data_IF_874188498124
#
_entry.id   IF_874188498124
#
_cell.length_a   1.000
_cell.length_b   1.000
_cell.length_c   1.000
_cell.angle_alpha   90.00
_cell.angle_beta   90.00
_cell.angle_gamma   90.00
#
_symmetry.space_group_name_H-M   'P 1'
#
loop_
_entity.id
_entity.type
_entity.pdbx_description
1 polymer ?
#
# COMPACT_ATOMS: atom_id res chain seq x y z
N UNK A 1 9.07 1.97 19.73
CA UNK A 1 7.65 1.88 19.45
C UNK A 1 7.53 1.74 18.12
N UNK A 2 6.89 0.32 17.58
CA UNK A 2 6.44 0.07 16.59
C UNK A 2 5.29 1.43 15.72
N UNK A 3 5.43 2.09 14.85
CA UNK A 3 4.74 2.72 14.16
C UNK A 3 3.56 2.56 14.15
N UNK A 4 2.62 1.89 15.16
CA UNK A 4 1.08 2.07 14.75
C UNK A 4 0.53 2.49 13.73
N UNK A 5 0.38 1.84 12.33
CA UNK A 5 -0.53 2.63 10.79
C UNK A 5 -1.51 2.85 11.70
N UNK A 6 -1.69 4.20 10.93
CA UNK A 6 -2.62 4.96 11.57
C UNK A 6 -4.31 4.49 11.89
N UNK A 7 -4.51 4.11 12.73
CA UNK A 7 -5.78 2.90 12.77
C UNK A 7 -7.23 3.93 12.50
N UNK A 8 -7.73 4.61 11.73
CA UNK A 8 -8.76 5.55 11.68
C UNK A 8 -9.39 5.08 10.15
N UNK A 9 -8.10 4.46 9.19
CA UNK A 9 -8.29 4.66 7.62
C UNK A 9 -9.36 3.13 7.39
N UNK A 10 -9.89 3.08 6.39
CA UNK A 10 -10.78 2.05 5.96
C UNK A 10 -9.90 1.25 4.95
N UNK A 11 -8.67 1.42 3.99
CA UNK A 11 -7.99 0.96 3.20
C UNK A 11 -6.70 1.10 3.84
N UNK A 12 -5.97 0.22 3.46
CA UNK A 12 -4.69 0.14 3.99
C UNK A 12 -3.78 -0.95 2.98
N UNK A 13 -2.77 -0.79 2.73
CA UNK A 13 -1.87 -1.47 1.78
C UNK A 13 -0.50 -1.53 2.48
N UNK A 14 0.28 -2.37 1.99
CA UNK A 14 1.57 -2.95 2.65
C UNK A 14 2.41 -2.87 1.76
N UNK A 15 3.38 -2.35 1.63
CA UNK A 15 4.74 -2.00 0.19
C UNK A 15 5.83 -2.49 0.61
N UNK A 16 6.05 -3.27 0.04
CA UNK A 16 7.53 -4.14 0.04
C UNK A 16 8.75 -3.36 -1.11
N UNK A 17 9.95 -3.14 -0.33
CA UNK A 17 10.80 -2.86 -1.60
C UNK A 17 12.58 -3.29 -0.44
N UNK A 18 13.32 -3.03 -1.88
CA UNK A 18 14.91 -3.79 -1.62
C UNK A 18 15.34 -2.61 -0.31
N UNK A 19 15.71 -3.58 0.45
CA UNK A 19 16.68 -2.50 1.53
C UNK A 19 18.22 -2.85 1.05
N UNK A 20 19.31 -2.42 1.90
CA UNK A 20 20.58 -2.90 2.15
C UNK A 20 21.04 -3.68 2.22
N UNK A 21 20.45 -4.36 3.38
CA UNK A 21 20.55 -5.69 3.72
C UNK A 21 19.17 -6.96 4.06
N UNK A 22 18.25 -6.38 4.24
CA UNK A 22 16.87 -7.02 4.21
C UNK A 22 15.72 -6.54 3.62
N UNK A 23 14.69 -6.74 2.85
CA UNK A 23 13.10 -6.70 2.78
C UNK A 23 12.98 -5.57 3.36
N UNK A 24 12.28 -4.13 3.18
CA UNK A 24 11.88 -2.94 3.79
C UNK A 24 10.36 -2.77 3.81
N UNK A 25 9.71 -2.30 4.41
CA UNK A 25 8.11 -2.24 4.40
C UNK A 25 7.59 -0.94 4.64
N UNK A 26 7.29 -0.43 3.84
CA UNK A 26 6.08 0.99 3.84
C UNK A 26 4.74 0.76 3.82
N UNK A 27 3.65 1.78 4.27
CA UNK A 27 2.00 1.59 4.42
C UNK A 27 1.91 2.85 3.33
N UNK A 28 0.91 2.47 2.66
CA UNK A 28 -0.22 3.52 2.07
C UNK A 28 -1.67 2.98 2.75
N UNK A 29 -2.51 4.18 2.77
CA UNK A 29 -3.77 4.29 3.43
C UNK A 29 -4.73 5.49 2.96
N UNK A 30 -5.83 5.05 3.10
CA UNK A 30 -6.64 6.19 3.05
C UNK A 30 -8.39 5.80 3.52
N UNK A 31 -9.25 6.74 3.21
CA UNK A 31 -10.67 6.19 2.97
C UNK A 31 -11.24 6.24 2.35
N UNK A 32 -10.62 6.29 0.90
CA UNK A 32 -11.56 5.70 -0.04
C UNK A 32 -10.19 5.29 -1.19
N UNK A 33 -10.92 4.10 -1.55
CA UNK A 33 -9.95 3.99 -3.21
C UNK A 33 -8.94 4.57 -3.54
N UNK A 34 -9.61 5.93 -4.28
CA UNK A 34 -8.76 6.92 -4.57
C UNK A 34 -7.36 7.58 -3.78
N UNK A 35 -7.89 7.69 -2.31
CA UNK A 35 -7.04 8.38 -1.53
C UNK A 35 -5.53 6.65 -1.45
N UNK A 36 -6.20 5.62 -0.96
CA UNK A 36 -5.02 4.90 -0.98
C UNK A 36 -4.88 4.89 -2.23
N UNK A 37 -4.68 4.72 -3.30
CA UNK A 37 -3.96 4.58 -4.42
C UNK A 37 -2.87 5.96 -4.72
N UNK A 38 -3.26 7.34 -4.41
CA UNK A 38 -2.95 8.09 -4.81
C UNK A 38 -2.28 8.11 -3.16
N UNK A 39 -1.59 7.42 -2.11
CA UNK A 39 -0.73 7.20 -1.10
C UNK A 39 0.09 5.96 -1.82
N UNK A 40 -0.06 5.61 -2.37
CA UNK A 40 0.46 4.08 -2.94
C UNK A 40 1.28 4.87 -4.05
N UNK A 41 1.09 6.01 -4.37
CA UNK A 41 1.63 6.46 -5.40
C UNK A 41 2.72 7.58 -4.67
N UNK A 42 2.62 7.89 -3.81
CA UNK A 42 3.51 8.89 -2.96
C UNK A 42 4.83 7.96 -2.55
N UNK A 43 4.45 6.43 -1.72
CA UNK A 43 5.48 5.75 -1.09
C UNK A 43 6.15 5.10 -2.64
N UNK A 44 5.55 4.94 -3.86
CA UNK A 44 6.29 4.33 -4.58
C UNK A 44 7.16 5.04 -5.68
N UNK A 45 7.04 6.41 -5.44
CA UNK A 45 7.73 7.35 -5.82
C UNK A 45 8.99 7.69 -4.72
N UNK A 46 8.64 7.58 -3.35
CA UNK A 46 9.73 7.83 -2.90
C UNK A 46 11.11 6.74 -2.65
N UNK A 47 10.88 5.19 -2.92
CA UNK A 47 11.42 4.13 -3.00
C UNK A 47 11.12 3.57 -4.32
N UNK A 48 11.16 4.04 -5.44
CA UNK A 48 10.76 3.74 -7.26
C UNK A 48 12.13 3.30 -7.57
N UNK A 49 13.46 3.27 -6.90
CA UNK A 49 14.83 2.95 -6.98
C UNK A 49 15.15 1.77 -6.70
N UNK A 50 13.95 0.86 -6.03
CA UNK A 50 14.42 -0.17 -5.43
C UNK A 50 13.41 -1.44 -5.28
N UNK A 51 12.75 -1.04 -6.47
CA UNK A 51 11.48 -2.30 -7.00
C UNK A 51 10.36 -2.67 -5.61
N UNK A 52 9.74 -1.41 -5.70
CA UNK A 52 8.45 -1.50 -5.01
C UNK A 52 7.20 -2.37 -5.59
N UNK A 53 7.02 -3.46 -4.50
CA UNK A 53 5.93 -3.88 -4.85
C UNK A 53 4.50 -3.79 -3.53
N UNK A 54 3.37 -4.00 -3.98
CA UNK A 54 2.22 -3.85 -3.11
C UNK A 54 1.68 -5.17 -2.52
N UNK A 55 1.93 -6.12 -1.45
CA UNK A 55 2.54 -7.29 -1.31
C UNK A 55 0.66 -7.65 -0.05
N UNK A 56 0.31 -6.74 0.66
CA UNK A 56 -0.88 -6.84 0.98
C UNK A 56 -1.89 -5.43 0.58
N UNK A 57 -3.26 -5.78 0.62
CA UNK A 57 -4.35 -4.65 0.71
C UNK A 57 -5.51 -4.93 1.58
N UNK A 58 -5.66 -4.39 2.51
CA UNK A 58 -6.64 -4.63 3.28
C UNK A 58 -8.04 -4.00 3.33
N UNK A 59 -9.51 -3.75 3.07
CA UNK A 59 -10.25 -3.32 3.99
C UNK A 59 -10.92 -3.35 5.05
N UNK A 60 -10.98 -2.32 5.89
CA UNK A 60 -11.22 -2.73 7.14
C UNK A 60 -9.97 -3.91 8.33
N UNK A 61 -8.92 -2.77 8.06
CA UNK A 61 -7.79 -3.67 8.62
C UNK A 61 -8.22 -3.77 10.17
N UNK A 62 -8.74 -3.00 11.09
CA UNK A 62 -8.88 -2.99 12.28
C UNK A 62 -10.11 -3.74 12.26
N UNK A 63 -11.15 -4.53 11.59
CA UNK A 63 -12.59 -4.99 11.29
C UNK A 63 -12.48 -6.44 11.11
N UNK A 64 -13.13 -6.60 10.60
CA UNK A 64 -13.76 -8.27 10.02
C UNK A 64 -12.52 -8.11 8.25
N UNK A 65 -11.56 -8.36 8.28
CA UNK A 65 -10.41 -7.69 7.19
C UNK A 65 -10.86 -8.72 6.02
N UNK A 66 -10.78 -7.72 4.69
CA UNK A 66 -10.73 -8.29 3.44
C UNK A 66 -9.77 -8.00 2.95
N UNK A 67 -9.14 -8.76 2.47
CA UNK A 67 -8.00 -8.92 1.72
C UNK A 67 -8.53 -8.26 0.05
N UNK A 68 -8.05 -7.46 -0.11
CA UNK A 68 -8.23 -7.00 -1.64
C UNK A 68 -6.92 -6.95 -2.31
N UNK A 69 -6.16 -7.26 -2.15
CA UNK A 69 -4.35 -6.86 -2.83
C UNK A 69 -4.78 -6.89 -4.20
N UNK A 70 -5.53 -8.03 -4.99
CA UNK A 70 -5.75 -8.36 -6.57
C UNK A 70 -5.99 -7.32 -7.14
N UNK A 71 -7.32 -6.90 -6.03
CA UNK A 71 -8.52 -5.59 -6.84
C UNK A 71 -7.32 -4.15 -6.76
N UNK A 72 -6.83 -4.20 -5.81
CA UNK A 72 -5.94 -2.94 -5.94
C UNK A 72 -4.71 -2.77 -6.95
N UNK A 73 -3.69 -3.92 -7.22
CA UNK A 73 -3.29 -4.21 -8.08
C UNK A 73 -3.51 -3.97 -9.41
N UNK A 74 -4.65 -4.27 -9.27
CA UNK A 74 -5.47 -4.37 -11.15
C UNK A 74 -5.37 -2.77 -10.96
N UNK A 75 -6.34 -2.25 -10.33
CA UNK A 75 -6.83 -0.77 -10.30
C UNK A 75 -5.19 0.05 -10.13
N UNK A 76 -4.44 -0.17 -9.77
CA UNK A 76 -3.13 0.49 -9.89
C UNK A 76 -2.77 0.80 -11.05
N UNK A 77 -2.21 -0.83 -11.68
CA UNK A 77 -1.16 -1.02 -12.81
C UNK A 77 -2.60 -0.45 -13.82
N UNK A 78 -3.46 -0.56 -13.86
CA UNK A 78 -4.07 0.11 -15.31
C UNK A 78 -4.44 1.84 -15.35
N UNK A 79 -3.71 2.37 -14.24
CA UNK A 79 -3.92 3.47 -14.08
C UNK A 79 -2.65 4.03 -14.84
N UNK A 80 -1.31 3.14 -14.58
CA UNK A 80 -0.49 3.27 -15.16
C UNK A 80 -0.27 3.28 -16.62
N UNK A 81 -1.19 2.09 -17.20
CA UNK A 81 -1.34 2.56 -18.57
C UNK A 81 -2.08 3.36 -19.44
N UNK A 82 -2.94 4.88 -19.09
CA UNK A 82 -3.13 5.47 -19.67
C UNK A 82 -2.46 6.63 -19.46
#
# INVERSE_FOLDING_TARGET
MEKRVPHDYMYHAEIMYEGEVAMRYTCAVGNTMEELLNDIDKEFKEVQHRMPEIVEALVFPNGINKNITNLVNRLYYQREEK
#
